data_IF_917217788087
#
_entry.id   IF_917217788087
#
_cell.length_a   1.000
_cell.length_b   1.000
_cell.length_c   1.000
_cell.angle_alpha   90.00
_cell.angle_beta   90.00
_cell.angle_gamma   90.00
#
_symmetry.space_group_name_H-M   'P 1'
#
loop_
_entity.id
_entity.type
_entity.pdbx_description
1 polymer ?
#
# COMPACT_ATOMS: atom_id res chain seq x y z
N UNK A 1 15.90 6.53 -35.02
CA UNK A 1 16.84 5.41 -34.43
C UNK A 1 16.95 4.51 -35.96
N UNK A 2 15.80 3.98 -36.32
CA UNK A 2 15.47 3.06 -37.13
C UNK A 2 16.83 3.59 -38.72
N UNK A 3 16.67 4.97 -38.71
CA UNK A 3 17.38 5.52 -40.02
C UNK A 3 18.85 5.55 -39.62
N UNK A 4 19.14 5.81 -38.59
CA UNK A 4 20.77 5.97 -38.29
C UNK A 4 21.48 4.49 -38.29
N UNK A 5 20.51 3.44 -37.73
CA UNK A 5 21.40 1.99 -38.13
C UNK A 5 21.13 1.55 -39.31
N UNK A 6 20.44 1.66 -40.39
CA UNK A 6 20.15 1.49 -41.96
C UNK A 6 21.73 2.69 -42.03
N UNK A 7 22.12 3.54 -41.56
CA UNK A 7 23.38 4.36 -42.57
C UNK A 7 24.43 3.30 -41.73
N UNK A 8 24.67 3.31 -40.83
CA UNK A 8 25.55 1.81 -40.21
C UNK A 8 25.54 0.53 -40.61
N UNK A 9 24.25 0.17 -40.88
CA UNK A 9 24.62 -1.64 -41.68
C UNK A 9 24.91 -1.04 -43.01
N UNK A 10 24.86 -0.37 -44.30
CA UNK A 10 25.24 -0.03 -45.61
C UNK A 10 26.48 0.60 -45.43
N UNK A 11 27.22 0.90 -44.37
CA UNK A 11 28.77 1.61 -44.87
C UNK A 11 29.51 0.92 -45.92
N UNK A 12 29.48 -0.61 -46.09
CA UNK A 12 30.16 -0.87 -47.05
C UNK A 12 30.10 -0.14 -48.46
N UNK A 13 28.36 -0.40 -48.59
CA UNK A 13 28.02 -0.04 -50.44
C UNK A 13 28.02 1.73 -50.13
N UNK A 14 28.02 2.42 -49.12
CA UNK A 14 27.84 3.79 -49.51
C UNK A 14 28.02 4.53 -48.70
N UNK A 15 28.40 5.80 -49.29
CA UNK A 15 28.74 6.82 -48.78
C UNK A 15 28.03 7.34 -47.45
N UNK A 16 28.23 7.87 -46.34
CA UNK A 16 27.36 8.35 -45.28
C UNK A 16 26.93 9.85 -45.45
N UNK A 17 27.44 10.44 -46.05
CA UNK A 17 27.49 11.41 -46.93
C UNK A 17 25.88 11.71 -47.59
N UNK A 18 25.72 10.55 -48.98
CA UNK A 18 24.87 9.99 -49.91
C UNK A 18 23.60 9.53 -49.08
N UNK A 19 23.70 8.38 -48.04
CA UNK A 19 22.87 7.88 -47.02
C UNK A 19 22.06 8.96 -46.70
N UNK A 20 22.67 9.78 -45.70
CA UNK A 20 22.40 11.16 -45.25
C UNK A 20 21.45 12.06 -45.61
N UNK A 21 22.09 12.54 -47.25
CA UNK A 21 21.15 13.06 -48.08
C UNK A 21 20.41 13.51 -48.54
N UNK A 22 20.03 11.68 -49.16
CA UNK A 22 18.87 10.95 -49.32
C UNK A 22 17.70 10.57 -48.22
N UNK A 23 18.73 10.35 -46.70
CA UNK A 23 17.39 9.68 -46.08
C UNK A 23 16.74 11.27 -45.23
N UNK A 24 17.21 12.39 -45.34
CA UNK A 24 17.06 13.61 -44.90
C UNK A 24 17.83 13.65 -43.62
N UNK A 25 19.17 13.43 -43.38
CA UNK A 25 19.95 12.84 -41.48
C UNK A 25 20.53 14.19 -41.79
N UNK A 26 21.11 14.71 -40.96
CA UNK A 26 21.59 15.95 -40.54
C UNK A 26 22.97 14.37 -40.31
N UNK A 27 24.09 14.78 -41.00
CA UNK A 27 25.71 13.87 -40.92
C UNK A 27 26.14 14.16 -39.19
N UNK A 28 26.13 14.83 -38.71
CA UNK A 28 26.61 15.33 -37.35
C UNK A 28 25.96 14.70 -36.46
N UNK A 29 24.45 14.14 -36.28
CA UNK A 29 24.10 13.96 -35.68
C UNK A 29 24.03 12.41 -35.80
N UNK A 30 24.39 11.68 -37.27
CA UNK A 30 24.92 10.43 -37.20
C UNK A 30 25.75 10.08 -36.53
N UNK A 31 26.95 10.77 -37.05
CA UNK A 31 28.32 10.78 -35.82
C UNK A 31 28.48 10.62 -34.46
N UNK A 32 27.65 11.65 -33.98
CA UNK A 32 27.02 11.37 -32.75
C UNK A 32 26.48 10.40 -31.67
N UNK A 33 25.31 10.19 -32.94
CA UNK A 33 24.56 8.82 -32.31
C UNK A 33 25.89 7.22 -32.45
N UNK A 34 26.50 6.75 -33.29
CA UNK A 34 27.49 6.33 -33.74
C UNK A 34 28.71 6.34 -32.31
N UNK A 35 28.97 7.19 -32.02
CA UNK A 35 29.99 7.53 -30.99
C UNK A 35 29.68 7.41 -29.75
N UNK A 36 28.02 7.51 -29.56
CA UNK A 36 27.26 7.20 -28.38
C UNK A 36 27.02 5.91 -28.20
N UNK A 37 27.40 4.75 -28.69
CA UNK A 37 26.73 2.93 -28.89
C UNK A 37 27.49 2.52 -27.59
N UNK A 38 28.92 3.12 -27.14
CA UNK A 38 29.25 2.40 -26.19
C UNK A 38 28.23 2.75 -25.31
N UNK A 39 27.88 4.03 -24.81
CA UNK A 39 27.03 4.51 -23.51
C UNK A 39 25.82 4.15 -24.09
N UNK A 40 25.27 3.77 -24.78
CA UNK A 40 23.97 3.02 -24.78
C UNK A 40 23.95 1.51 -24.73
N UNK A 41 24.78 0.95 -24.89
CA UNK A 41 24.86 -0.22 -24.54
C UNK A 41 24.90 -0.71 -23.20
N UNK A 42 26.01 0.02 -22.67
CA UNK A 42 26.13 0.19 -20.87
C UNK A 42 24.48 0.52 -20.27
N UNK A 43 23.43 1.28 -20.76
CA UNK A 43 22.80 1.72 -20.42
C UNK A 43 21.52 0.74 -20.50
N UNK A 44 21.67 0.30 -21.45
CA UNK A 44 20.75 -0.98 -22.25
C UNK A 44 21.15 -2.57 -20.95
N UNK A 45 22.33 -2.27 -20.57
CA UNK A 45 23.33 -3.53 -19.55
C UNK A 45 22.66 -3.04 -18.13
N UNK A 46 22.62 -2.10 -17.57
CA UNK A 46 22.33 -0.97 -16.47
C UNK A 46 20.72 -1.40 -16.36
N UNK A 47 19.50 -0.90 -17.58
CA UNK A 47 18.43 -1.07 -17.35
C UNK A 47 18.00 -2.37 -17.23
N UNK A 48 18.87 -3.43 -17.68
CA UNK A 48 18.43 -5.16 -17.52
C UNK A 48 18.45 -5.62 -16.48
N UNK A 49 19.86 -5.44 -15.56
CA UNK A 49 19.95 -5.55 -14.13
C UNK A 49 18.70 -4.26 -13.34
N UNK A 50 18.39 -3.72 -13.52
CA UNK A 50 17.35 -2.79 -12.77
C UNK A 50 16.21 -3.77 -13.11
N UNK A 51 15.88 -3.82 -14.26
CA UNK A 51 14.81 -4.52 -14.52
C UNK A 51 14.03 -6.11 -13.53
N UNK A 52 15.49 -6.94 -14.23
CA UNK A 52 15.70 -8.25 -12.92
C UNK A 52 15.20 -7.96 -11.41
N UNK A 53 15.87 -6.96 -10.68
CA UNK A 53 15.57 -6.21 -9.57
C UNK A 53 13.95 -6.04 -8.95
N UNK A 54 13.76 -5.04 -10.42
CA UNK A 54 12.01 -5.27 -10.14
C UNK A 54 11.28 -6.25 -10.28
N UNK A 55 11.34 -7.07 -11.31
CA UNK A 55 10.59 -8.55 -11.48
C UNK A 55 10.95 -8.55 -9.90
N UNK A 56 11.64 -9.43 -9.36
CA UNK A 56 12.02 -9.79 -8.07
C UNK A 56 11.46 -9.61 -7.08
N UNK A 57 11.47 -8.04 -6.52
CA UNK A 57 10.14 -7.22 -6.08
C UNK A 57 8.97 -7.33 -6.24
N UNK A 58 7.97 -7.24 -7.88
CA UNK A 58 7.04 -7.69 -8.21
C UNK A 58 6.45 -8.97 -7.79
N UNK A 59 7.48 -9.69 -7.80
CA UNK A 59 7.23 -11.29 -7.81
C UNK A 59 6.83 -11.60 -5.82
N UNK A 60 7.74 -11.08 -5.38
CA UNK A 60 7.62 -11.42 -3.88
C UNK A 60 6.90 -10.68 -3.08
N UNK A 61 6.07 -9.06 -3.89
CA UNK A 61 4.99 -8.81 -3.55
C UNK A 61 4.04 -9.07 -4.02
N UNK A 62 3.86 -10.74 -4.66
CA UNK A 62 2.78 -10.95 -5.49
C UNK A 62 1.91 -10.22 -6.52
N UNK A 63 2.61 -9.26 -7.44
CA UNK A 63 2.03 -8.15 -8.04
C UNK A 63 1.33 -7.11 -7.78
N UNK A 64 1.35 -7.03 -6.52
CA UNK A 64 0.40 -5.87 -5.92
C UNK A 64 1.12 -4.68 -5.82
N UNK A 65 2.83 -4.29 -5.76
CA UNK A 65 2.73 -3.30 -5.82
C UNK A 65 3.30 -2.32 -7.08
N UNK A 66 2.79 -1.50 -7.24
CA UNK A 66 3.54 -0.17 -8.68
C UNK A 66 4.40 0.64 -8.07
N UNK A 67 5.13 1.09 -9.43
CA UNK A 67 6.20 1.92 -9.76
C UNK A 67 6.72 2.47 -8.43
N UNK A 68 5.96 3.44 -7.54
CA UNK A 68 6.54 4.17 -6.10
C UNK A 68 6.86 2.78 -5.26
N UNK A 69 6.09 2.00 -4.68
CA UNK A 69 6.75 1.23 -4.08
C UNK A 69 7.87 0.71 -4.03
N UNK A 70 7.81 0.20 -5.56
CA UNK A 70 9.08 -0.76 -5.85
C UNK A 70 10.37 0.47 -6.11
N UNK A 71 10.26 1.60 -6.22
CA UNK A 71 11.13 2.26 -6.52
C UNK A 71 11.92 2.83 -5.33
N UNK A 72 10.89 2.94 -4.09
CA UNK A 72 11.77 3.48 -2.34
C UNK A 72 12.22 1.61 -2.22
N UNK A 73 11.50 0.54 -2.48
CA UNK A 73 12.57 -0.53 -2.07
C UNK A 73 13.85 -0.68 -2.63
N UNK A 74 13.59 -0.65 -3.92
CA UNK A 74 15.03 -0.37 -4.95
C UNK A 74 16.17 0.24 -3.95
N UNK A 75 15.51 1.77 -4.14
CA UNK A 75 16.78 2.41 -3.45
C UNK A 75 17.08 2.42 -1.71
N UNK A 76 16.35 1.94 -0.99
CA UNK A 76 16.63 1.48 0.25
C UNK A 76 17.22 0.09 0.35
N UNK A 77 17.37 -0.81 -0.89
CA UNK A 77 18.02 -1.69 -0.86
C UNK A 77 19.45 -1.24 -1.04
N UNK A 78 19.87 -0.53 -2.15
CA UNK A 78 20.71 -0.47 -2.73
C UNK A 78 21.44 0.91 -1.64
N UNK A 79 20.94 1.41 -0.75
CA UNK A 79 21.56 2.49 0.80
C UNK A 79 22.03 0.86 1.55
N UNK A 80 21.12 0.20 1.89
CA UNK A 80 21.71 -0.77 2.86
C UNK A 80 22.85 -1.77 2.32
N UNK A 81 22.72 -2.00 1.13
CA UNK A 81 24.11 -2.90 0.29
C UNK A 81 25.56 -1.71 0.08
N UNK A 82 25.45 -0.70 0.57
CA UNK A 82 26.70 0.42 0.46
C UNK A 82 26.97 0.68 -1.10
N UNK A 83 26.05 0.28 -2.09
CA UNK A 83 26.23 0.44 -3.35
C UNK A 83 25.81 1.52 -3.73
N UNK A 84 25.40 2.66 -3.47
CA UNK A 84 24.57 3.58 -4.26
C UNK A 84 24.89 4.70 -2.96
N UNK A 85 25.66 6.14 -3.56
CA UNK A 85 25.51 7.15 -3.19
C UNK A 85 23.93 8.19 -2.98
N UNK A 86 23.88 8.82 -2.06
CA UNK A 86 22.59 9.53 -2.20
C UNK A 86 22.26 10.45 -4.11
N UNK A 87 22.91 10.48 -4.63
CA UNK A 87 23.03 11.11 -5.84
C UNK A 87 22.76 10.41 -6.96
N UNK A 88 22.77 8.75 -6.76
CA UNK A 88 22.29 7.66 -7.70
C UNK A 88 21.20 7.38 -7.57
N UNK A 89 20.24 7.50 -6.76
CA UNK A 89 19.24 7.04 -6.69
C UNK A 89 18.26 6.84 -7.98
N UNK A 90 17.63 5.46 -8.21
CA UNK A 90 16.74 5.16 -9.22
C UNK A 90 15.68 5.97 -9.59
N UNK A 91 15.40 6.66 -9.98
CA UNK A 91 13.97 7.71 -10.98
C UNK A 91 12.89 7.16 -11.19
N UNK A 92 11.87 7.26 -10.35
CA UNK A 92 10.64 6.42 -10.50
C UNK A 92 10.10 6.32 -11.84
N UNK A 93 10.58 7.54 -13.05
CA UNK A 93 10.20 7.43 -14.00
C UNK A 93 11.04 6.04 -14.91
N UNK A 94 11.96 6.14 -14.39
CA UNK A 94 13.39 5.15 -15.03
C UNK A 94 12.31 3.61 -14.32
N UNK A 95 11.91 3.22 -13.20
CA UNK A 95 10.84 1.91 -13.15
C UNK A 95 9.79 1.76 -13.52
N UNK A 96 9.15 2.80 -13.68
CA UNK A 96 7.74 2.94 -14.67
C UNK A 96 8.16 2.79 -15.69
N UNK A 97 8.80 2.82 -16.14
CA UNK A 97 9.11 2.37 -18.06
C UNK A 97 9.78 1.33 -17.72
N UNK A 98 10.28 0.93 -17.05
CA UNK A 98 11.03 -0.60 -17.08
C UNK A 98 9.95 -1.48 -16.66
N UNK A 99 9.02 -1.16 -15.84
CA UNK A 99 8.02 -1.54 -15.30
C UNK A 99 6.74 -2.36 -16.57
N UNK A 100 6.49 -0.86 -17.02
CA UNK A 100 5.54 -0.97 -18.42
C UNK A 100 6.26 -1.89 -19.62
N UNK A 101 7.54 -1.70 -19.60
CA UNK A 101 8.35 -2.59 -20.49
C UNK A 101 8.34 -4.34 -20.65
N UNK A 102 7.92 -4.47 -18.96
CA UNK A 102 7.79 -5.89 -18.99
C UNK A 102 6.45 -6.31 -19.04
N UNK A 103 5.58 -5.47 -19.04
CA UNK A 103 4.10 -5.85 -18.40
C UNK A 103 4.20 -5.86 -17.38
N UNK A 104 4.81 -5.22 -16.49
CA UNK A 104 4.51 -5.19 -15.17
C UNK A 104 3.47 -3.91 -14.36
N UNK A 105 2.16 -4.24 -13.98
CA UNK A 105 1.21 -3.91 -13.55
C UNK A 105 0.78 -4.09 -12.25
N UNK A 106 1.07 -3.48 -11.17
CA UNK A 106 0.54 -3.41 -9.26
C UNK A 106 -0.62 -3.57 -9.63
N UNK A 107 -1.55 -4.28 -9.25
CA UNK A 107 -3.08 -4.48 -8.85
C UNK A 107 -3.66 -3.76 -8.73
N UNK A 108 -4.79 -3.23 -9.12
CA UNK A 108 -5.86 -2.14 -9.18
C UNK A 108 -6.83 -2.85 -9.04
N UNK A 109 -7.60 -2.52 -8.34
CA UNK A 109 -9.99 -3.06 -8.14
C UNK A 109 -10.36 -1.63 -8.81
N UNK A 110 -11.14 -2.28 -10.06
CA UNK A 110 -11.87 -1.24 -10.53
C UNK A 110 -12.65 -0.48 -9.26
N UNK A 111 -13.00 0.79 -9.33
CA UNK A 111 -13.57 1.28 -8.37
C UNK A 111 -15.46 1.06 -8.57
N UNK A 112 -15.52 0.54 -7.39
CA UNK A 112 -17.41 0.15 -7.54
C UNK A 112 -18.03 1.84 -6.72
N UNK A 113 -18.61 2.39 -7.20
CA UNK A 113 -19.63 3.38 -6.75
C UNK A 113 -20.42 2.37 -5.86
N UNK A 114 -20.59 2.55 -4.58
CA UNK A 114 -21.22 2.56 -3.00
C UNK A 114 -22.44 3.42 -2.79
N UNK A 115 -23.43 3.53 -3.06
CA UNK A 115 -24.00 4.40 -2.71
C UNK A 115 -24.40 3.96 -1.12
N UNK A 116 -24.07 4.37 0.61
CA UNK A 116 -24.27 4.11 1.62
C UNK A 116 -25.71 4.31 1.86
N UNK A 117 -27.06 4.28 2.31
CA UNK A 117 -27.82 4.26 2.76
C UNK A 117 -27.36 5.31 4.35
N UNK A 118 -27.71 6.16 4.29
CA UNK A 118 -27.55 7.04 5.91
C UNK A 118 -28.68 6.39 6.71
N UNK A 119 -27.94 6.34 8.04
CA UNK A 119 -28.51 5.94 9.73
C UNK A 119 -28.74 7.14 9.99
N UNK A 120 -29.94 7.12 10.59
CA UNK A 120 -29.99 8.88 11.43
C UNK A 120 -29.94 8.37 12.60
N UNK A 121 -29.21 7.80 13.18
CA UNK A 121 -28.67 7.00 14.81
C UNK A 121 -28.44 8.45 15.55
N UNK A 122 -28.47 8.48 16.43
CA UNK A 122 -28.07 9.31 17.83
C UNK A 122 -26.69 9.52 18.48
N UNK A 123 -26.12 10.58 17.87
CA UNK A 123 -24.45 10.14 18.56
C UNK A 123 -24.41 9.46 20.10
N UNK A 124 -23.62 9.16 20.62
CA UNK A 124 -23.62 8.39 22.14
C UNK A 124 -22.40 9.03 22.58
N UNK A 125 -21.16 9.48 21.72
CA UNK A 125 -20.15 9.94 21.81
C UNK A 125 -19.66 10.84 21.20
N UNK A 126 -19.49 12.45 21.81
CA UNK A 126 -18.75 13.27 21.36
C UNK A 126 -17.99 13.02 20.21
N UNK A 127 -17.37 13.50 19.17
CA UNK A 127 -16.53 13.54 18.27
C UNK A 127 -15.17 14.34 18.39
N UNK A 128 -13.69 13.36 19.04
CA UNK A 128 -13.01 14.36 19.41
C UNK A 128 -11.97 14.13 18.16
N UNK A 129 -12.29 13.52 17.43
CA UNK A 129 -11.13 13.37 16.33
C UNK A 129 -11.82 14.92 15.22
N UNK A 130 -12.85 15.50 14.64
CA UNK A 130 -12.87 16.27 13.79
C UNK A 130 -12.38 16.11 12.33
N UNK A 131 -12.04 14.62 12.12
CA UNK A 131 -12.11 14.28 10.81
C UNK A 131 -10.43 14.71 10.94
N UNK A 132 -9.50 14.66 11.80
CA UNK A 132 -7.77 15.34 12.13
C UNK A 132 -7.63 13.47 11.98
N UNK A 133 -7.58 13.05 11.43
CA UNK A 133 -6.57 11.34 11.20
C UNK A 133 -4.92 11.73 11.58
N UNK A 134 -4.27 12.94 11.72
CA UNK A 134 -3.13 12.83 12.27
C UNK A 134 -3.08 13.12 13.74
N UNK A 135 -2.07 12.28 14.25
CA UNK A 135 -1.48 12.54 15.79
C UNK A 135 0.02 13.09 15.97
N UNK A 136 0.47 13.64 16.79
CA UNK A 136 1.56 14.61 17.34
C UNK A 136 2.43 12.84 18.02
N UNK A 137 1.71 12.36 18.26
CA UNK A 137 2.72 10.97 18.92
C UNK A 137 1.74 9.98 18.65
N UNK A 138 2.75 8.47 18.47
CA UNK A 138 2.34 7.15 18.61
C UNK A 138 0.99 7.38 20.25
N UNK A 139 0.03 6.54 19.81
CA UNK A 139 -1.04 6.16 21.00
C UNK A 139 -1.82 7.11 21.80
N UNK A 140 -1.92 8.30 20.83
CA UNK A 140 -3.00 9.34 20.95
C UNK A 140 -4.44 9.41 20.39
N UNK A 141 -4.29 9.39 19.13
CA UNK A 141 -5.45 8.84 18.43
C UNK A 141 -5.34 7.18 17.76
N UNK A 142 -6.37 6.77 17.57
CA UNK A 142 -6.36 5.43 17.26
C UNK A 142 -7.75 5.30 16.92
N UNK A 143 -8.06 4.62 15.70
CA UNK A 143 -8.92 4.37 14.85
C UNK A 143 -9.43 2.90 14.54
N UNK A 144 -10.73 2.27 14.47
CA UNK A 144 -11.45 1.29 15.03
C UNK A 144 -12.39 0.95 13.84
N UNK A 145 -12.30 -0.36 13.22
CA UNK A 145 -13.21 -0.64 12.47
C UNK A 145 -13.93 -1.95 12.69
N UNK A 146 -14.59 -2.29 11.77
CA UNK A 146 -15.13 -3.91 11.63
C UNK A 146 -15.53 -4.17 10.03
N UNK A 147 -14.61 -5.47 9.79
CA UNK A 147 -14.81 -5.69 8.23
C UNK A 147 -15.02 -6.96 7.94
N UNK A 148 -16.26 -7.37 7.16
CA UNK A 148 -16.39 -8.68 6.56
C UNK A 148 -15.00 -9.59 5.93
N UNK A 149 -15.19 -10.31 6.01
CA UNK A 149 -14.31 -11.46 5.32
C UNK A 149 -15.54 -12.43 4.97
N UNK A 150 -15.90 -12.70 3.49
CA UNK A 150 -16.84 -13.41 3.13
C UNK A 150 -15.92 -15.17 2.80
N UNK A 151 -17.01 -15.97 3.11
CA UNK A 151 -16.39 -17.51 2.86
C UNK A 151 -17.30 -18.00 1.76
N UNK A 152 -16.73 -18.57 1.09
CA UNK A 152 -17.55 -19.71 -0.03
C UNK A 152 -18.27 -20.18 0.32
N UNK A 153 -18.35 -20.56 1.61
CA UNK A 153 -19.77 -21.15 1.84
C UNK A 153 -20.88 -20.54 2.10
N UNK A 154 -21.04 -18.80 2.59
CA UNK A 154 -21.89 -18.41 2.33
C UNK A 154 -21.68 -17.54 3.61
N UNK A 155 -21.11 -17.81 4.85
CA UNK A 155 -20.63 -17.61 6.05
C UNK A 155 -19.53 -16.26 6.09
N UNK A 156 -19.37 -15.73 6.74
CA UNK A 156 -18.56 -14.20 7.32
C UNK A 156 -17.48 -14.66 8.36
N UNK A 157 -16.70 -14.51 8.05
CA UNK A 157 -15.46 -14.00 9.15
C UNK A 157 -15.44 -12.61 9.32
N UNK A 158 -15.20 -12.28 10.57
CA UNK A 158 -15.22 -10.86 10.62
C UNK A 158 -13.71 -10.37 11.45
N UNK A 159 -12.98 -9.30 11.09
CA UNK A 159 -12.00 -8.81 11.20
C UNK A 159 -12.12 -7.09 11.71
N UNK A 160 -12.24 -7.12 13.91
CA UNK A 160 -12.24 -5.88 13.93
C UNK A 160 -10.21 -5.35 13.88
N UNK A 161 -10.50 -3.70 13.60
CA UNK A 161 -8.66 -3.31 13.68
C UNK A 161 -8.87 -2.20 14.43
N UNK A 162 -7.35 -2.20 15.26
CA UNK A 162 -7.02 -1.05 15.91
C UNK A 162 -5.74 -0.22 14.98
N UNK A 163 -5.78 0.69 14.06
CA UNK A 163 -4.42 1.50 13.66
C UNK A 163 -4.71 2.97 14.41
N UNK A 164 -3.20 3.00 14.78
CA UNK A 164 -2.44 3.85 15.42
C UNK A 164 -2.54 5.25 14.45
N UNK A 165 -3.12 6.74 14.21
CA UNK A 165 -3.19 7.28 13.61
C UNK A 165 -1.82 8.51 13.41
N UNK A 166 -0.56 8.30 14.05
CA UNK A 166 0.22 8.66 14.19
C UNK A 166 1.12 7.69 13.00
N UNK A 167 1.53 6.34 13.51
CA UNK A 167 2.64 5.07 12.52
C UNK A 167 1.61 4.44 11.78
N UNK A 168 0.65 4.91 11.57
CA UNK A 168 0.00 3.99 10.55
C UNK A 168 0.08 2.66 11.04
N UNK A 169 0.31 2.16 11.64
CA UNK A 169 0.76 0.64 12.35
C UNK A 169 -0.93 0.19 13.16
N UNK A 170 -0.62 -0.72 12.48
CA UNK A 170 -2.04 -1.74 12.94
C UNK A 170 -1.60 -2.17 14.44
N UNK A 171 -2.05 -1.96 15.37
CA UNK A 171 -1.45 -2.25 17.05
C UNK A 171 -2.59 -3.36 17.54
N UNK A 172 -3.54 -3.42 17.44
CA UNK A 172 -4.32 -4.28 17.61
C UNK A 172 -5.47 -4.85 16.51
N UNK A 173 -5.56 -6.44 16.34
CA UNK A 173 -6.77 -7.04 15.69
C UNK A 173 -6.77 -8.00 16.21
N UNK A 174 -8.27 -8.43 15.64
CA UNK A 174 -8.96 -9.89 16.09
C UNK A 174 -9.63 -10.52 15.12
N UNK A 175 -9.79 -11.55 15.11
CA UNK A 175 -10.79 -12.57 14.12
C UNK A 175 -11.90 -13.57 14.28
N UNK A 176 -12.86 -13.05 14.01
CA UNK A 176 -14.54 -14.15 14.52
C UNK A 176 -15.17 -14.48 13.54
N UNK A 177 -16.08 -15.44 14.05
CA UNK A 177 -17.08 -15.70 12.97
C UNK A 177 -18.48 -15.48 13.49
N UNK A 178 -18.08 -14.14 14.17
CA UNK A 178 -19.40 -13.11 14.90
C UNK A 178 -19.20 -11.69 14.94
N UNK A 179 -19.60 -10.96 14.84
CA UNK A 179 -19.90 -9.56 15.27
C UNK A 179 -20.34 -9.11 16.44
N UNK A 180 -19.58 -9.50 17.34
CA UNK A 180 -20.11 -9.08 18.85
C UNK A 180 -19.08 -8.28 19.45
N UNK A 181 -19.36 -7.96 20.52
CA UNK A 181 -18.64 -7.03 21.42
C UNK A 181 -17.05 -7.19 21.66
N UNK A 182 -17.33 -8.66 21.95
CA UNK A 182 -15.88 -9.46 22.49
C UNK A 182 -14.92 -9.35 21.75
N UNK A 183 -15.11 -9.56 20.42
CA UNK A 183 -14.53 -9.17 19.22
C UNK A 183 -13.79 -8.10 18.93
N UNK A 184 -14.34 -6.18 19.17
CA UNK A 184 -13.44 -5.22 19.36
C UNK A 184 -12.65 -5.03 20.85
N UNK A 185 -13.53 -6.02 21.72
CA UNK A 185 -12.59 -6.16 23.32
C UNK A 185 -11.29 -6.46 22.99
N UNK A 186 -11.41 -7.51 22.33
CA UNK A 186 -9.91 -8.46 22.38
C UNK A 186 -9.19 -7.54 21.23
N UNK A 187 -9.70 -7.34 20.34
CA UNK A 187 -8.59 -6.12 19.20
C UNK A 187 -8.47 -5.10 20.19
N UNK A 188 -9.01 -4.49 20.91
CA UNK A 188 -8.41 -3.35 22.05
C UNK A 188 -7.31 -3.95 22.71
N UNK A 189 -7.74 -4.98 23.23
CA UNK A 189 -7.01 -5.36 24.54
C UNK A 189 -5.76 -5.44 24.00
N UNK A 190 -5.55 -6.70 22.28
CA UNK A 190 -4.50 -6.58 22.15
C UNK A 190 -3.56 -5.55 21.15
N UNK A 191 -4.09 -4.30 21.48
CA UNK A 191 -3.75 -3.11 20.89
C UNK A 191 -2.97 -2.13 22.19
N UNK A 192 -3.25 -2.48 23.58
CA UNK A 192 -2.83 -2.47 25.18
C UNK A 192 -1.90 -3.19 25.37
N UNK A 193 -2.06 -4.19 24.79
CA UNK A 193 -0.43 -5.28 25.30
C UNK A 193 0.63 -5.37 24.54
N UNK A 194 0.23 -4.53 23.33
CA UNK A 194 1.57 -4.82 22.18
C UNK A 194 2.58 -3.16 22.47
N UNK A 195 1.51 -2.69 22.86
CA UNK A 195 1.54 -0.92 23.23
C UNK A 195 2.02 -0.63 24.71
N UNK A 196 1.99 -1.91 25.80
CA UNK A 196 2.40 -1.26 26.84
C UNK A 196 1.35 -0.87 27.91
N UNK A 197 -0.02 -0.52 27.05
CA UNK A 197 -0.72 0.36 27.98
C UNK A 197 -1.57 1.31 26.38
N UNK A 198 -2.88 2.06 26.81
CA UNK A 198 -3.40 3.36 26.14
C UNK A 198 -3.69 4.15 27.31
N UNK A 199 -3.55 4.19 28.03
CA UNK A 199 -3.36 5.58 29.16
C UNK A 199 -3.87 7.12 28.40
N UNK A 200 -4.93 7.52 28.62
CA UNK A 200 -5.19 8.85 27.41
C UNK A 200 -5.10 8.79 26.26
N UNK A 201 -5.02 7.68 25.49
CA UNK A 201 -5.47 7.39 23.81
C UNK A 201 -6.88 7.90 23.77
N UNK A 202 -7.61 8.10 22.17
CA UNK A 202 -8.79 8.47 22.25
C UNK A 202 -9.13 7.31 21.22
N UNK A 203 -10.05 6.55 21.23
CA UNK A 203 -10.57 5.60 20.37
C UNK A 203 -11.57 5.96 19.61
N UNK A 204 -11.02 6.42 18.58
CA UNK A 204 -12.59 7.00 17.47
C UNK A 204 -13.08 5.83 16.50
N UNK A 205 -14.54 5.38 16.12
CA UNK A 205 -14.84 4.47 15.53
C UNK A 205 -16.37 5.19 14.80
N UNK A 206 -16.58 4.17 14.11
CA UNK A 206 -18.01 4.22 13.20
C UNK A 206 -18.91 4.38 14.60
N UNK A 207 -20.65 4.38 14.31
CA UNK A 207 -21.55 4.45 15.66
C UNK A 207 -22.39 3.03 15.57
N UNK A 208 -21.34 1.81 15.04
CA UNK A 208 -21.62 0.31 15.19
C UNK A 208 -22.21 -0.07 16.77
N UNK A 209 -23.36 -0.60 16.78
CA UNK A 209 -23.83 -1.27 17.66
C UNK A 209 -22.91 -1.70 19.08
N UNK A 210 -21.52 -2.62 18.44
CA UNK A 210 -20.74 -3.24 19.43
C UNK A 210 -19.97 -2.05 19.96
N UNK A 211 -19.70 -0.64 19.36
CA UNK A 211 -18.75 0.27 20.34
C UNK A 211 -19.83 0.95 21.06
N UNK A 212 -20.89 0.92 20.40
CA UNK A 212 -22.21 1.40 21.93
C UNK A 212 -22.17 0.49 23.16
N UNK A 213 -21.61 -0.38 23.37
CA UNK A 213 -22.07 -1.42 24.28
C UNK A 213 -21.88 -1.48 25.11
N UNK A 214 -22.18 -0.84 26.45
CA UNK A 214 -21.95 -1.05 27.97
C UNK A 214 -20.33 -1.53 27.98
N UNK A 215 -20.75 -3.07 27.83
CA UNK A 215 -19.52 -4.08 27.79
C UNK A 215 -18.08 -3.33 27.52
N UNK A 216 -18.32 -2.73 25.68
CA UNK A 216 -16.70 -2.15 25.48
C UNK A 216 -16.67 -0.74 25.97
N UNK A 217 -17.66 0.00 26.31
CA UNK A 217 -17.26 1.14 27.58
C UNK A 217 -16.93 0.86 28.23
N UNK A 218 -16.92 -0.09 28.99
CA UNK A 218 -16.57 -0.33 30.11
C UNK A 218 -15.02 -1.24 29.98
N UNK A 219 -14.79 -1.49 29.00
CA UNK A 219 -13.55 -1.89 29.00
C UNK A 219 -12.64 -0.60 28.13
N UNK A 220 -13.10 0.08 27.61
CA UNK A 220 -12.46 1.93 26.85
C UNK A 220 -12.09 2.24 28.34
N UNK A 221 -12.51 2.03 29.39
CA UNK A 221 -12.65 3.14 30.85
C UNK A 221 -11.40 2.04 31.57
N UNK A 222 -11.53 0.60 31.77
CA UNK A 222 -10.89 -0.42 32.06
C UNK A 222 -9.21 0.52 31.44
N UNK A 223 -9.35 0.09 30.32
CA UNK A 223 -7.58 0.65 29.78
C UNK A 223 -7.41 2.16 29.62
N UNK A 224 -7.87 3.15 30.25
CA UNK A 224 -8.07 4.79 30.40
C UNK A 224 -8.17 5.37 28.53
N UNK A 225 -9.03 4.60 28.13
CA UNK A 225 -8.73 5.25 26.62
C UNK A 225 -9.84 6.04 26.34
N UNK A 226 -10.33 7.01 26.06
CA UNK A 226 -11.51 7.93 25.88
C UNK A 226 -12.09 7.63 24.60
N UNK A 227 -13.38 7.34 24.39
CA UNK A 227 -14.11 6.96 23.28
C UNK A 227 -14.46 8.18 22.00
N UNK A 228 -14.27 8.28 21.04
CA UNK A 228 -15.02 8.84 20.12
C UNK A 228 -15.44 8.71 19.02
N UNK A 229 -16.32 9.11 18.68
CA UNK A 229 -17.96 8.72 17.13
C UNK A 229 -17.45 9.77 16.24
N UNK A 230 -17.70 9.62 14.77
CA UNK A 230 -17.48 10.22 13.91
C UNK A 230 -19.40 10.53 13.39
N UNK A 231 -19.23 11.84 12.95
CA UNK A 231 -21.00 12.01 12.28
C UNK A 231 -21.74 10.90 11.64
N UNK A 232 -22.92 10.62 12.01
CA UNK A 232 -23.91 9.69 11.49
C UNK A 232 -23.76 9.67 9.81
N UNK A 233 -23.51 8.77 9.51
CA UNK A 233 -23.73 9.17 7.89
C UNK A 233 -22.70 9.40 6.53
N UNK A 234 -21.80 9.49 7.22
CA UNK A 234 -20.12 10.20 6.52
C UNK A 234 -18.86 9.00 6.11
N UNK A 235 -18.87 8.57 5.01
CA UNK A 235 -17.73 7.51 5.16
C UNK A 235 -16.40 8.33 5.44
N UNK A 236 -16.65 9.79 5.24
CA UNK A 236 -15.15 10.06 5.57
C UNK A 236 -14.63 10.62 6.92
N UNK A 237 -15.69 9.85 7.78
CA UNK A 237 -15.33 10.03 9.47
C UNK A 237 -14.72 9.43 9.84
N UNK A 238 -14.68 7.67 9.26
CA UNK A 238 -13.63 6.92 9.70
C UNK A 238 -12.41 5.99 8.50
N UNK A 239 -11.71 7.04 7.66
CA UNK A 239 -11.50 7.02 5.98
C UNK A 239 -10.29 6.63 6.14
N UNK A 240 -9.55 6.38 7.11
CA UNK A 240 -8.42 5.49 7.48
C UNK A 240 -8.29 4.00 8.10
N UNK A 241 -9.61 3.64 8.52
CA UNK A 241 -9.72 2.07 8.80
C UNK A 241 -10.43 1.69 7.72
N UNK A 242 -11.09 2.57 6.62
CA UNK A 242 -12.44 1.98 5.50
C UNK A 242 -10.87 2.17 4.49
N UNK A 243 -9.65 2.65 4.67
CA UNK A 243 -8.70 2.74 3.38
C UNK A 243 -7.89 1.50 4.03
N UNK A 244 -8.11 1.18 4.87
CA UNK A 244 -6.95 -0.19 5.56
C UNK A 244 -7.62 -1.56 5.10
N UNK A 245 -9.30 -1.66 5.74
CA UNK A 245 -10.26 -1.97 4.97
C UNK A 245 -10.15 -2.85 3.36
N UNK A 246 -10.06 -1.46 2.64
CA UNK A 246 -10.14 -1.68 1.29
C UNK A 246 -8.84 -2.43 0.47
N UNK A 247 -7.60 -2.09 1.60
CA UNK A 247 -6.14 -2.12 1.19
C UNK A 247 -5.72 -3.98 1.02
N UNK A 248 -6.71 -4.02 2.57
CA UNK A 248 -6.67 -5.66 3.06
C UNK A 248 -7.55 -6.52 1.87
N UNK A 249 -8.83 -6.07 1.71
CA UNK A 249 -9.54 -7.07 1.10
C UNK A 249 -9.12 -6.86 -0.40
N UNK A 250 -7.85 -5.80 -1.18
CA UNK A 250 -7.51 -5.61 -2.74
C UNK A 250 -6.32 -6.30 -2.51
N UNK A 251 -5.33 -6.68 -1.29
CA UNK A 251 -4.54 -7.34 -1.34
C UNK A 251 -4.33 -8.70 -1.48
N UNK A 252 -5.25 -9.34 -0.45
CA UNK A 252 -5.52 -10.59 -0.24
C UNK A 252 -6.60 -11.00 -1.04
N UNK A 253 -7.60 -10.47 -1.32
CA UNK A 253 -8.64 -11.60 -2.28
C UNK A 253 -8.43 -11.37 -3.50
N UNK A 254 -7.58 -10.10 -4.10
CA UNK A 254 -7.14 -10.06 -5.64
C UNK A 254 -8.76 -10.11 -6.31
N UNK A 255 -8.60 -10.86 -7.03
CA UNK A 255 -10.17 -10.99 -8.15
C UNK A 255 -11.20 -11.86 -7.71
N UNK A 256 -10.72 -12.92 -6.11
CA UNK A 256 -11.49 -13.57 -5.77
C UNK A 256 -12.45 -12.58 -5.00
N UNK A 257 -13.93 -13.13 -4.59
CA UNK A 257 -14.73 -12.78 -4.14
C UNK A 257 -15.10 -13.22 -2.57
N UNK A 258 -14.40 -13.90 -2.11
CA UNK A 258 -14.57 -14.99 -1.20
C UNK A 258 -13.51 -15.78 -0.80
N UNK A 259 -12.90 -16.36 0.34
CA UNK A 259 -11.59 -16.88 1.30
C UNK A 259 -12.58 -18.72 1.05
N UNK A 260 -11.33 -19.14 0.79
CA UNK A 260 -12.24 -20.96 0.40
C UNK A 260 -12.14 -21.23 1.35
N UNK A 261 -11.91 -20.99 2.65
CA UNK A 261 -12.86 -21.61 4.37
C UNK A 261 -12.35 -20.48 5.25
N UNK A 262 -12.57 -20.40 6.04
CA UNK A 262 -12.32 -19.92 7.71
C UNK A 262 -10.83 -20.32 8.25
N UNK A 263 -10.57 -21.10 7.77
CA UNK A 263 -8.77 -21.38 8.47
C UNK A 263 -8.06 -20.51 7.45
N UNK A 264 -8.46 -20.79 5.97
CA UNK A 264 -7.55 -19.90 4.99
C UNK A 264 -7.65 -18.36 5.02
N UNK A 265 -8.99 -17.89 5.27
CA UNK A 265 -9.19 -16.67 5.34
C UNK A 265 -8.58 -16.35 6.81
N UNK A 266 -8.44 -16.97 8.26
CA UNK A 266 -7.48 -16.63 9.53
C UNK A 266 -6.18 -16.62 9.03
N UNK A 267 -5.80 -17.56 8.49
CA UNK A 267 -4.17 -17.24 7.76
C UNK A 267 -3.57 -16.31 6.78
N UNK A 268 -4.26 -16.31 5.88
CA UNK A 268 -3.80 -15.33 5.21
C UNK A 268 -4.36 -14.07 5.30
N UNK A 269 -5.06 -13.62 6.42
CA UNK A 269 -5.28 -12.06 7.03
C UNK A 269 -4.35 -11.76 8.13
N UNK A 270 -4.24 -12.85 8.96
CA UNK A 270 -3.22 -13.09 9.47
C UNK A 270 -1.83 -12.47 9.00
N UNK A 271 -1.35 -13.30 8.26
CA UNK A 271 -0.18 -13.26 7.37
C UNK A 271 -0.37 -11.85 6.72
N UNK A 272 -0.64 -11.20 6.14
CA UNK A 272 -1.37 -9.93 5.59
C UNK A 272 -0.99 -8.54 6.86
N UNK A 273 -1.62 -8.72 7.88
CA UNK A 273 -1.79 -7.95 8.94
C UNK A 273 -0.52 -7.78 9.28
N UNK A 274 0.59 -9.08 9.25
CA UNK A 274 2.10 -8.79 9.76
C UNK A 274 3.11 -8.01 9.27
N UNK A 275 2.12 -8.51 7.62
CA UNK A 275 3.33 -7.79 6.64
C UNK A 275 2.76 -6.43 6.34
N UNK A 276 1.57 -6.01 6.65
CA UNK A 276 1.31 -4.81 7.05
C UNK A 276 2.02 -3.64 7.57
N UNK A 277 2.44 -4.32 8.68
CA UNK A 277 3.52 -3.12 9.77
C UNK A 277 4.73 -3.36 9.35
N UNK A 278 5.27 -4.82 9.14
CA UNK A 278 6.75 -5.34 8.75
C UNK A 278 7.68 -4.83 7.43
N UNK A 279 6.51 -4.76 6.01
CA UNK A 279 6.99 -4.83 4.75
C UNK A 279 6.46 -3.63 4.00
N UNK A 280 4.99 -3.67 4.35
CA UNK A 280 4.10 -3.06 3.79
C UNK A 280 4.77 -1.42 3.70
N UNK A 281 5.53 -0.71 2.30
CA UNK A 281 5.52 0.54 2.17
C UNK A 281 4.29 1.55 2.28
N UNK A 282 4.14 2.74 2.94
CA UNK A 282 2.75 3.57 2.97
C UNK A 282 3.07 4.52 2.75
N UNK A 283 2.50 5.52 2.00
CA UNK A 283 3.01 6.57 1.46
C UNK A 283 3.07 7.97 2.72
N UNK A 284 2.11 7.69 3.56
CA UNK A 284 2.04 8.44 5.04
C UNK A 284 3.89 8.52 5.59
N UNK A 285 4.09 7.43 5.77
CA UNK A 285 5.12 7.00 6.90
C UNK A 285 6.42 7.28 5.15
N UNK A 286 6.61 8.30 4.30
CA UNK A 286 7.27 8.29 3.45
C UNK A 286 7.59 7.34 2.66
N UNK A 287 7.06 6.09 2.47
CA UNK A 287 7.43 5.10 2.18
C UNK A 287 8.31 4.14 2.86
N UNK A 288 8.47 4.31 4.24
CA UNK A 288 8.39 3.29 5.13
C UNK A 288 7.48 2.58 5.50
N UNK A 289 7.67 1.74 6.60
CA UNK A 289 6.85 0.55 7.13
C UNK A 289 6.38 1.24 8.37
N UNK A 290 5.28 0.78 8.68
CA UNK A 290 4.95 1.34 9.77
C UNK A 290 5.88 1.04 11.23
N UNK A 291 6.49 0.14 10.60
CA UNK A 291 7.26 -0.43 12.12
C UNK A 291 8.77 0.34 12.30
N UNK A 292 9.47 0.96 11.02
CA UNK A 292 9.92 1.80 11.09
C UNK A 292 9.51 3.21 11.41
#
# INVERSE_FOLDING_TARGET
MIRFQFVDDNLADYSVKRMCTVLGLNRSSYYKWKNSAPRRRARLVDDAVVAAEIQAIFDAENGVWGARRITAELNDRKRDNGTTPPAKRINRKRVARLMRAQNLFGFQKKRRVKTTARDKGRRVFADLVNRDFTACAANRVLVGDITYLPIADGANMYLATVIDCFSRKLVGFAIANHMRTELVEEALENASHLRGGLDGAIFHSDHGSVYTSSQFQATCKRLGVAQSMGAVGTSADNSLAESFNAALKREVLKDAKTFANQLICRRDVFRWCVRYNTCRRHTWCGYQTPDE
#
